data_IF_981481875720
#
_entry.id   IF_981481875720
#
_cell.length_a   1.000
_cell.length_b   1.000
_cell.length_c   1.000
_cell.angle_alpha   90.00
_cell.angle_beta   90.00
_cell.angle_gamma   90.00
#
_symmetry.space_group_name_H-M   'P 1'
#
loop_
_entity.id
_entity.type
_entity.pdbx_description
1 polymer ?
#
# COMPACT_ATOMS: atom_id res chain seq x y z
N UNK A 1 -27.36 21.30 -40.27
CA UNK A 1 -27.08 21.22 -38.98
C UNK A 1 -26.70 19.68 -38.45
N UNK A 2 -25.06 20.07 -38.41
CA UNK A 2 -24.51 19.17 -37.98
C UNK A 2 -24.39 18.84 -36.67
N UNK A 3 -25.04 17.67 -36.11
CA UNK A 3 -25.09 17.29 -34.31
C UNK A 3 -23.61 16.80 -34.16
N UNK A 4 -23.09 17.48 -33.36
CA UNK A 4 -21.82 17.41 -32.96
C UNK A 4 -21.75 15.86 -32.00
N UNK A 5 -20.45 14.95 -32.08
CA UNK A 5 -20.14 14.17 -31.37
C UNK A 5 -19.95 14.46 -30.26
N UNK A 6 -21.12 13.90 -29.16
CA UNK A 6 -20.93 14.03 -27.78
C UNK A 6 -19.36 13.16 -27.76
N UNK A 7 -18.21 13.26 -27.55
CA UNK A 7 -16.95 13.13 -26.80
C UNK A 7 -16.65 13.11 -25.46
N UNK A 8 -17.19 11.89 -24.68
CA UNK A 8 -17.19 12.03 -23.64
C UNK A 8 -15.83 12.51 -23.22
N UNK A 9 -15.30 12.81 -22.02
CA UNK A 9 -13.91 12.88 -22.05
C UNK A 9 -13.73 11.67 -21.20
N UNK A 10 -12.82 10.51 -22.37
CA UNK A 10 -11.98 9.57 -21.70
C UNK A 10 -11.27 9.48 -20.59
N UNK A 11 -11.48 10.15 -20.09
CA UNK A 11 -10.41 10.88 -18.57
C UNK A 11 -10.94 9.57 -17.37
N UNK A 12 -10.37 8.27 -17.95
CA UNK A 12 -10.82 7.09 -16.50
C UNK A 12 -9.52 7.46 -15.60
N UNK A 13 -9.24 8.47 -14.73
CA UNK A 13 -8.16 8.67 -14.00
C UNK A 13 -7.60 7.08 -13.69
N UNK A 14 -6.38 6.72 -14.21
CA UNK A 14 -5.48 6.22 -13.15
C UNK A 14 -5.43 6.03 -12.27
N UNK A 15 -5.86 4.56 -11.48
CA UNK A 15 -5.96 4.65 -10.21
C UNK A 15 -4.68 4.93 -9.53
N UNK A 16 -5.27 5.58 -7.97
CA UNK A 16 -3.76 6.17 -7.70
C UNK A 16 -2.91 4.72 -6.83
N UNK A 17 -2.20 4.85 -6.48
CA UNK A 17 -1.13 4.10 -5.31
C UNK A 17 -2.00 3.05 -4.41
N UNK A 18 -2.97 4.07 -4.02
CA UNK A 18 -3.40 3.62 -2.66
C UNK A 18 -4.68 2.81 -3.18
N UNK A 19 -5.12 3.14 -3.98
CA UNK A 19 -6.19 2.28 -4.79
C UNK A 19 -6.08 0.91 -5.15
N UNK A 20 -4.48 0.58 -5.55
CA UNK A 20 -4.37 -0.73 -5.35
C UNK A 20 -4.01 -1.40 -4.45
N UNK A 21 -3.35 -0.89 -3.18
CA UNK A 21 -2.81 -1.23 -2.33
C UNK A 21 -4.12 -1.96 -1.39
N UNK A 22 -5.42 -0.93 -1.58
CA UNK A 22 -6.58 -1.41 -0.91
C UNK A 22 -6.83 -2.47 -1.67
N UNK A 23 -6.70 -2.56 -3.19
CA UNK A 23 -7.11 -4.01 -3.59
C UNK A 23 -5.85 -5.39 -3.36
N UNK A 24 -5.07 -4.87 -2.95
CA UNK A 24 -4.20 -6.38 -2.80
C UNK A 24 -4.72 -6.73 -1.22
N UNK A 25 -4.73 -5.66 -0.43
CA UNK A 25 -5.22 -6.01 0.81
C UNK A 25 -6.72 -5.86 1.74
N UNK A 26 -7.47 -6.63 0.07
CA UNK A 26 -9.01 -6.66 0.15
C UNK A 26 -9.31 -7.75 1.26
N UNK A 27 -10.33 -7.40 2.39
CA UNK A 27 -10.74 -8.40 2.96
C UNK A 27 -11.51 -9.52 2.76
N UNK A 28 -11.37 -9.72 1.44
CA UNK A 28 -12.05 -10.87 0.80
C UNK A 28 -10.96 -11.95 0.31
N UNK A 29 -9.71 -11.28 0.17
CA UNK A 29 -8.61 -12.23 -0.46
C UNK A 29 -8.79 -13.29 0.73
N UNK A 30 -8.18 -14.91 0.69
CA UNK A 30 -8.08 -15.85 1.94
C UNK A 30 -6.31 -15.65 1.50
N UNK A 31 -5.63 -15.24 1.09
CA UNK A 31 -4.10 -15.12 0.48
C UNK A 31 -3.60 -14.04 -0.10
N UNK A 32 -2.09 -13.48 0.12
CA UNK A 32 -1.81 -12.66 -0.82
C UNK A 32 -1.36 -12.94 -2.24
N UNK A 33 -1.71 -11.91 -3.47
CA UNK A 33 -1.72 -11.88 -4.85
C UNK A 33 -0.13 -11.10 -4.79
N UNK A 34 0.33 -12.33 -4.61
CA UNK A 34 1.90 -12.29 -5.55
C UNK A 34 2.44 -11.39 -6.32
N UNK A 35 1.48 -11.30 -7.49
CA UNK A 35 1.23 -10.98 -9.24
C UNK A 35 1.28 -9.33 -9.13
N UNK A 36 0.17 -8.80 -7.79
CA UNK A 36 0.11 -7.37 -7.73
C UNK A 36 0.87 -7.00 -6.70
N UNK A 37 0.95 -7.56 -5.81
CA UNK A 37 2.36 -7.11 -4.99
C UNK A 37 3.60 -6.89 -5.53
N UNK A 38 4.12 -7.59 -6.31
CA UNK A 38 4.94 -7.28 -7.09
C UNK A 38 4.62 -6.27 -8.40
N UNK A 39 3.65 -5.63 -8.69
CA UNK A 39 3.43 -4.97 -9.47
C UNK A 39 3.26 -3.07 -8.55
N UNK A 40 2.54 -3.63 -7.52
CA UNK A 40 2.91 -2.10 -6.25
C UNK A 40 4.22 -1.58 -6.25
N UNK A 41 4.86 -2.96 -5.87
CA UNK A 41 6.74 -3.02 -5.57
C UNK A 41 7.47 -1.76 -6.95
N UNK A 42 7.18 -2.57 -8.08
CA UNK A 42 7.26 -1.75 -9.71
C UNK A 42 6.89 -0.23 -9.83
N UNK A 43 5.48 -0.16 -9.12
CA UNK A 43 5.32 1.27 -9.37
C UNK A 43 5.57 2.04 -8.61
N UNK A 44 6.41 1.66 -6.88
CA UNK A 44 6.63 2.45 -6.05
C UNK A 44 8.02 3.25 -6.61
N UNK A 45 8.78 1.94 -7.33
CA UNK A 45 9.93 1.80 -7.63
C UNK A 45 9.90 2.56 -9.27
N UNK A 46 9.03 3.06 -9.65
CA UNK A 46 8.99 4.16 -11.20
C UNK A 46 9.42 5.75 -10.72
N UNK A 47 9.17 5.89 -9.10
CA UNK A 47 9.30 7.15 -8.91
C UNK A 47 8.06 8.67 -9.18
N UNK A 48 7.52 8.01 -9.97
CA UNK A 48 6.39 9.28 -9.99
C UNK A 48 5.81 9.61 -9.29
N UNK A 49 6.02 10.95 -9.14
CA UNK A 49 5.07 11.71 -7.95
C UNK A 49 5.73 11.11 -6.94
N UNK A 50 4.86 11.15 -5.38
CA UNK A 50 5.29 10.62 -3.68
C UNK A 50 5.31 9.62 -3.20
N UNK A 51 5.13 8.34 -4.56
CA UNK A 51 4.87 7.07 -4.29
C UNK A 51 5.34 6.34 -3.39
N UNK A 52 6.45 6.42 -3.01
CA UNK A 52 7.14 5.31 -1.77
C UNK A 52 6.94 6.30 -0.49
N UNK A 53 6.56 7.24 -0.46
CA UNK A 53 6.04 8.03 0.99
C UNK A 53 4.13 7.76 1.00
N UNK A 54 3.34 7.87 0.05
CA UNK A 54 2.27 7.66 0.14
C UNK A 54 1.65 5.93 0.39
N UNK A 55 2.42 4.83 -0.46
CA UNK A 55 2.59 3.37 -0.25
C UNK A 55 2.69 3.25 1.32
N UNK A 56 3.86 3.58 1.34
CA UNK A 56 4.37 3.53 3.04
C UNK A 56 3.36 3.64 4.21
N UNK A 57 3.38 5.09 4.07
CA UNK A 57 1.96 5.16 4.96
C UNK A 57 0.87 4.64 4.97
N UNK A 58 0.62 4.28 3.48
CA UNK A 58 -0.70 3.46 3.47
C UNK A 58 -0.60 1.94 3.89
N UNK A 59 0.61 1.61 3.40
CA UNK A 59 0.55 0.33 3.89
C UNK A 59 0.23 0.09 5.50
N UNK A 60 0.87 1.12 6.21
CA UNK A 60 0.99 0.67 7.91
C UNK A 60 -0.21 1.42 8.43
N UNK A 61 -0.68 1.99 7.88
CA UNK A 61 -2.37 2.04 8.31
C UNK A 61 -3.56 1.19 7.83
N UNK A 62 -2.86 -0.05 7.11
CA UNK A 62 -3.59 -1.37 7.03
C UNK A 62 -3.21 -2.09 8.22
N UNK A 63 -1.92 -1.96 7.99
CA UNK A 63 -1.32 -3.19 9.11
C UNK A 63 -2.23 -2.74 10.30
N UNK A 64 -2.36 -1.29 10.72
CA UNK A 64 -2.95 -1.54 11.90
C UNK A 64 -4.35 -1.11 12.00
N UNK A 65 -5.12 -2.10 10.70
CA UNK A 65 -6.34 -2.10 10.36
C UNK A 65 -6.81 -3.25 11.53
N UNK A 66 -8.66 -3.07 12.23
CA UNK A 66 -9.07 -3.83 12.84
C UNK A 66 -9.47 -5.59 12.27
N UNK A 67 -9.52 -5.40 11.43
CA UNK A 67 -9.39 -6.74 10.76
C UNK A 67 -7.93 -7.41 10.30
N UNK A 68 -7.72 -8.90 11.17
CA UNK A 68 -6.76 -8.88 11.07
C UNK A 68 -6.02 -9.86 9.37
N UNK A 69 -6.98 -10.49 8.66
CA UNK A 69 -6.97 -10.70 7.40
C UNK A 69 -6.22 -9.24 6.67
N UNK A 70 -7.28 -8.40 6.85
CA UNK A 70 -6.21 -6.91 6.04
C UNK A 70 -4.88 -6.46 6.25
N UNK A 71 -4.80 -6.95 7.94
CA UNK A 71 -3.21 -6.46 8.29
C UNK A 71 -2.42 -7.09 8.14
N UNK A 72 -2.50 -8.70 8.15
CA UNK A 72 -1.70 -10.06 7.36
C UNK A 72 -1.31 -9.72 5.93
N UNK A 73 -2.51 -9.29 5.60
CA UNK A 73 -2.19 -9.15 3.78
C UNK A 73 -1.19 -7.73 3.58
N UNK A 74 -1.21 -7.11 4.56
CA UNK A 74 -0.71 -5.56 4.67
C UNK A 74 0.85 -5.80 5.01
N UNK A 75 1.13 -6.75 6.05
CA UNK A 75 2.04 -6.84 6.47
C UNK A 75 3.51 -7.85 5.43
N UNK A 76 2.34 -8.51 4.65
CA UNK A 76 2.97 -9.43 3.54
C UNK A 76 3.09 -8.54 2.48
N UNK A 77 2.70 -7.56 1.99
CA UNK A 77 2.84 -6.35 1.15
C UNK A 77 4.01 -5.53 1.29
N UNK A 78 4.28 -5.27 2.88
CA UNK A 78 5.65 -4.46 3.55
C UNK A 78 6.40 -5.22 3.46
N UNK A 79 6.31 -6.47 3.44
CA UNK A 79 7.72 -7.76 3.34
C UNK A 79 7.67 -7.61 2.05
N UNK A 80 6.98 -7.46 0.88
CA UNK A 80 7.72 -7.57 -0.57
C UNK A 80 8.55 -6.25 -0.93
N UNK A 81 7.41 -5.48 -0.64
CA UNK A 81 8.23 -3.84 -0.87
C UNK A 81 9.41 -3.38 0.03
N UNK A 82 9.77 -4.39 1.24
CA UNK A 82 11.31 -3.96 1.77
C UNK A 82 12.37 -4.60 0.66
N UNK A 83 11.64 -6.15 -0.17
CA UNK A 83 12.84 -6.75 -0.77
C UNK A 83 13.03 -6.11 -2.28
N UNK A 84 11.87 -5.64 -2.94
CA UNK A 84 11.83 -5.42 -3.93
C UNK A 84 12.15 -3.88 -4.50
N UNK A 85 12.01 -2.96 -3.34
CA UNK A 85 11.74 -1.58 -3.53
C UNK A 85 13.14 -0.98 -3.02
N UNK A 86 13.42 0.14 -3.81
CA UNK A 86 14.37 0.78 -3.73
C UNK A 86 14.71 1.74 -2.81
N UNK A 87 15.91 2.43 -2.12
CA UNK A 87 16.50 3.35 -1.37
C UNK A 87 15.52 4.82 -1.09
N UNK A 88 14.79 5.12 -1.99
CA UNK A 88 13.62 5.96 -1.66
C UNK A 88 12.48 4.91 -0.77
N UNK A 89 11.80 4.12 -0.97
CA UNK A 89 10.87 3.47 0.02
C UNK A 89 11.69 3.39 1.74
N UNK A 90 12.77 2.86 1.60
CA UNK A 90 13.73 2.71 2.74
C UNK A 90 13.66 3.53 3.51
N UNK A 91 14.02 4.98 3.11
CA UNK A 91 14.24 5.96 3.58
C UNK A 91 12.56 6.30 4.51
N UNK A 92 11.26 6.23 3.84
CA UNK A 92 10.43 6.51 4.51
C UNK A 92 9.97 5.27 5.65
N UNK A 93 9.69 4.25 5.42
CA UNK A 93 9.89 3.07 6.56
C UNK A 93 10.54 3.58 7.46
N UNK A 94 12.20 3.85 7.52
CA UNK A 94 12.68 4.01 8.54
C UNK A 94 12.62 5.70 9.41
N UNK A 95 11.85 6.40 8.77
CA UNK A 95 11.08 7.82 9.29
C UNK A 95 10.64 7.19 10.89
N UNK A 96 10.51 8.47 11.91
CA UNK A 96 10.08 8.31 12.76
C UNK A 96 8.51 8.19 13.15
N UNK A 97 7.86 9.00 12.14
CA UNK A 97 6.21 8.87 11.93
C UNK A 97 5.82 7.58 11.75
N UNK A 98 6.69 6.74 10.84
CA UNK A 98 6.13 5.44 10.69
C UNK A 98 6.68 4.42 11.52
N UNK A 99 7.47 4.55 11.96
CA UNK A 99 7.93 3.44 12.82
C UNK A 99 7.24 3.60 14.17
N UNK A 100 6.36 4.72 14.46
CA UNK A 100 5.73 4.90 15.30
C UNK A 100 4.24 4.47 15.22
N UNK A 101 3.95 4.32 13.99
CA UNK A 101 2.72 3.73 13.68
C UNK A 101 2.93 1.89 13.39
N UNK A 102 3.75 1.50 13.53
CA UNK A 102 3.96 0.31 12.99
C UNK A 102 3.98 -0.28 14.55
N UNK A 103 5.10 -0.05 16.00
CA UNK A 103 4.57 0.04 17.23
C UNK A 103 3.51 0.03 17.22
N UNK A 104 2.28 0.60 16.85
CA UNK A 104 1.16 1.31 17.86
C UNK A 104 0.15 -0.17 18.51
N UNK A 105 0.36 -1.33 18.04
CA UNK A 105 -0.53 -1.93 18.60
C UNK A 105 0.52 -3.52 19.36
N UNK A 106 1.84 -3.13 19.59
CA UNK A 106 2.69 -3.44 20.39
C UNK A 106 2.72 -3.55 21.52
N UNK A 107 2.36 -4.40 23.01
CA UNK A 107 1.66 -4.14 23.96
C UNK A 107 2.70 -3.85 25.09
N UNK A 108 2.96 -2.98 25.97
CA UNK A 108 4.04 -2.34 26.01
C UNK A 108 5.03 -3.48 26.89
N UNK A 109 4.12 -4.54 27.79
CA UNK A 109 4.85 -5.27 28.33
C UNK A 109 4.57 -7.23 27.47
N UNK A 110 5.27 -7.84 27.40
CA UNK A 110 5.27 -9.09 26.64
C UNK A 110 4.39 -10.04 27.56
N UNK A 111 3.32 -10.77 27.03
CA UNK A 111 2.15 -11.69 27.75
C UNK A 111 3.05 -12.30 28.72
N UNK A 112 2.41 -12.15 30.20
CA UNK A 112 3.24 -13.09 31.08
C UNK A 112 2.53 -14.54 30.73
N UNK A 113 3.43 -15.43 30.56
CA UNK A 113 3.00 -17.31 30.27
C UNK A 113 2.58 -17.51 31.62
#
# INVERSE_FOLDING_TARGET
MSFGTLQLPSVIPKPTIQAIIERACNPQLGEPDLALDLEIADLINQKKQNYPREAAMHIVRLINNRNPNVASLALTLLDICVKNCGHAFHLHIATKEFLNEIVRKFPERPPVS
#
